data_IF_158931841108
#
_entry.id   IF_158931841108
#
_cell.length_a   1.000
_cell.length_b   1.000
_cell.length_c   1.000
_cell.angle_alpha   90.00
_cell.angle_beta   90.00
_cell.angle_gamma   90.00
#
_symmetry.space_group_name_H-M   'P 1'
#
loop_
_entity.id
_entity.type
_entity.pdbx_description
1 polymer ?
#
# COMPACT_ATOMS: atom_id res chain seq x y z
N UNK A 1 -16.93 -47.57 -3.00
CA UNK A 1 -17.18 -46.51 -2.10
C UNK A 1 -16.24 -45.58 -3.35
N UNK A 2 -17.26 -44.31 -3.42
CA UNK A 2 -16.58 -42.68 -4.09
C UNK A 2 -15.62 -42.34 -3.27
N UNK A 3 -14.52 -41.78 -4.17
CA UNK A 3 -13.37 -40.64 -4.04
C UNK A 3 -13.87 -39.81 -3.77
N UNK A 4 -14.03 -39.63 -2.31
CA UNK A 4 -14.38 -37.76 -1.69
C UNK A 4 -13.20 -36.84 -1.70
N UNK A 5 -14.01 -35.88 -2.38
CA UNK A 5 -13.24 -34.68 -3.09
C UNK A 5 -11.94 -33.91 -1.82
N UNK A 6 -10.90 -33.66 -2.20
CA UNK A 6 -10.53 -33.19 -0.86
C UNK A 6 -10.93 -32.08 0.15
N UNK A 7 -11.60 -31.08 -0.79
CA UNK A 7 -12.13 -30.07 -0.18
C UNK A 7 -13.38 -30.68 1.22
N UNK A 8 -13.36 -31.69 0.90
CA UNK A 8 -14.93 -32.30 1.37
C UNK A 8 -14.52 -33.12 2.76
N UNK A 9 -13.33 -33.64 2.34
CA UNK A 9 -12.40 -34.62 3.16
C UNK A 9 -11.65 -33.94 4.16
N UNK A 10 -11.28 -32.86 3.88
CA UNK A 10 -10.10 -32.32 4.97
C UNK A 10 -10.72 -31.57 5.74
N UNK A 11 -9.83 -31.28 7.34
CA UNK A 11 -10.53 -30.36 8.02
C UNK A 11 -10.46 -28.94 7.49
N UNK A 12 -11.50 -27.92 7.44
CA UNK A 12 -11.28 -26.21 7.17
C UNK A 12 -10.88 -26.02 8.69
N UNK A 13 -9.30 -25.82 8.42
CA UNK A 13 -8.20 -25.23 9.30
C UNK A 13 -8.57 -24.01 9.57
N UNK A 14 -7.69 -23.52 10.31
CA UNK A 14 -7.87 -21.60 10.35
C UNK A 14 -8.07 -21.13 9.21
N UNK A 15 -8.76 -19.76 9.67
CA UNK A 15 -9.20 -18.22 8.38
C UNK A 15 -7.91 -18.44 7.98
N UNK A 16 -8.24 -18.49 6.59
CA UNK A 16 -6.72 -18.44 5.28
C UNK A 16 -6.43 -16.93 5.14
N UNK A 17 -4.95 -16.98 5.21
CA UNK A 17 -4.41 -15.73 4.84
C UNK A 17 -4.79 -15.28 3.54
N UNK A 18 -4.83 -13.68 3.20
CA UNK A 18 -5.26 -13.28 2.71
C UNK A 18 -4.09 -13.69 1.31
N UNK A 19 -4.53 -14.03 -0.03
CA UNK A 19 -3.54 -13.78 -0.75
C UNK A 19 -3.31 -12.47 -1.30
N UNK A 20 -2.06 -12.04 -1.01
CA UNK A 20 -1.22 -10.86 -1.74
C UNK A 20 -0.33 -10.95 -2.98
N UNK A 21 0.14 -9.91 -3.42
CA UNK A 21 0.85 -10.10 -4.65
C UNK A 21 2.31 -10.58 -4.07
N UNK A 22 2.75 -11.64 -5.07
CA UNK A 22 4.08 -11.80 -4.56
C UNK A 22 5.43 -10.93 -4.57
N UNK A 23 5.17 -9.50 -5.33
CA UNK A 23 5.72 -8.14 -5.49
C UNK A 23 5.23 -7.07 -4.77
N UNK A 24 5.69 -6.43 -4.24
CA UNK A 24 5.55 -5.07 -3.75
C UNK A 24 6.73 -4.21 -4.37
N UNK A 25 5.99 -3.69 -5.21
CA UNK A 25 7.63 -2.72 -6.16
C UNK A 25 7.04 -1.08 -5.55
N UNK A 26 8.04 -0.56 -5.01
CA UNK A 26 8.46 1.13 -4.30
C UNK A 26 8.73 1.96 -5.23
N UNK A 27 7.99 2.84 -4.81
CA UNK A 27 8.37 4.45 -5.91
C UNK A 27 7.83 5.60 -5.03
N UNK A 28 9.45 6.31 -5.18
CA UNK A 28 9.13 7.90 -3.69
C UNK A 28 8.66 8.75 -5.01
N UNK A 29 8.47 9.48 -6.00
CA UNK A 29 8.51 10.22 -6.84
C UNK A 29 6.92 9.98 -7.78
N UNK A 30 6.44 11.17 -8.07
CA UNK A 30 5.14 11.27 -9.06
C UNK A 30 5.75 10.41 -10.30
N UNK A 31 6.83 10.74 -11.35
CA UNK A 31 7.33 10.21 -12.03
C UNK A 31 7.53 8.35 -12.37
N UNK A 32 7.88 8.16 -10.94
CA UNK A 32 8.16 6.94 -10.73
C UNK A 32 6.80 5.66 -10.14
N UNK A 33 5.98 6.64 -9.54
CA UNK A 33 4.64 6.14 -9.39
C UNK A 33 3.91 6.10 -10.73
N UNK A 34 3.79 6.76 -11.37
CA UNK A 34 2.87 6.72 -12.99
C UNK A 34 3.59 5.54 -13.66
N UNK A 35 5.09 5.67 -13.48
CA UNK A 35 5.83 4.42 -14.64
C UNK A 35 4.93 3.33 -13.74
N UNK A 36 5.19 3.36 -12.72
CA UNK A 36 4.62 1.49 -11.75
C UNK A 36 3.63 1.44 -12.55
N UNK A 37 2.59 2.71 -12.23
CA UNK A 37 0.56 2.22 -12.52
C UNK A 37 0.81 1.66 -13.72
N UNK A 38 1.74 2.99 -14.38
CA UNK A 38 1.63 2.13 -16.27
C UNK A 38 2.05 0.59 -16.82
N UNK A 39 3.50 0.08 -15.84
CA UNK A 39 3.98 -1.12 -15.26
C UNK A 39 2.77 -2.35 -15.24
N UNK A 40 2.47 -1.71 -14.18
CA UNK A 40 1.07 -2.76 -13.72
C UNK A 40 -0.16 -2.77 -14.59
N UNK A 41 -0.22 -2.05 -15.50
CA UNK A 41 -1.28 -1.54 -16.52
C UNK A 41 -1.05 -3.00 -18.00
N UNK A 42 0.47 -2.89 -18.36
CA UNK A 42 0.77 -3.79 -18.88
C UNK A 42 1.11 -4.89 -18.80
N UNK A 43 1.12 -5.12 -17.40
CA UNK A 43 1.79 -6.72 -16.86
C UNK A 43 0.46 -7.17 -16.36
N UNK A 44 -0.45 -6.64 -15.54
CA UNK A 44 -1.78 -7.07 -14.91
C UNK A 44 -1.40 -6.96 -13.81
N UNK A 45 -1.65 -7.00 -12.91
CA UNK A 45 -1.71 -6.69 -11.28
C UNK A 45 -1.25 -7.93 -10.56
N UNK A 46 -0.14 -7.90 -10.88
CA UNK A 46 1.41 -9.18 -10.17
C UNK A 46 1.71 -8.72 -9.26
N UNK A 47 2.34 -7.32 -8.93
CA UNK A 47 3.03 -7.03 -7.85
C UNK A 47 1.80 -5.83 -7.75
N UNK A 48 2.03 -4.94 -6.33
CA UNK A 48 1.64 -4.23 -5.68
C UNK A 48 2.43 -2.93 -5.77
N UNK A 49 2.49 -1.50 -5.42
CA UNK A 49 2.68 -1.00 -5.82
C UNK A 49 2.84 0.24 -4.43
N UNK A 50 3.88 0.69 -3.33
CA UNK A 50 4.05 0.99 -2.55
C UNK A 50 4.50 2.80 -3.00
N UNK A 51 3.70 3.49 -2.94
CA UNK A 51 3.66 5.27 -2.86
C UNK A 51 4.75 5.11 -1.23
N UNK A 52 6.02 5.88 -1.54
CA UNK A 52 6.68 6.52 -0.54
C UNK A 52 7.07 7.45 0.28
N UNK A 53 6.60 7.80 1.12
CA UNK A 53 6.61 9.26 2.18
C UNK A 53 7.95 9.50 2.61
N UNK A 54 8.15 7.95 3.12
CA UNK A 54 9.52 8.15 4.16
C UNK A 54 11.05 8.33 3.60
N UNK A 55 11.27 6.96 2.77
CA UNK A 55 12.90 7.93 2.11
C UNK A 55 12.58 8.83 0.94
N UNK A 56 11.03 8.44 0.20
CA UNK A 56 10.68 9.58 -0.77
C UNK A 56 10.65 10.89 -1.20
N UNK A 57 9.98 11.32 0.35
CA UNK A 57 9.04 12.56 0.15
C UNK A 57 10.62 13.42 0.22
N UNK A 58 10.88 14.67 -0.71
CA UNK A 58 12.04 15.61 0.17
C UNK A 58 11.62 16.22 0.90
N UNK A 59 12.81 16.82 1.53
CA UNK A 59 12.64 17.23 2.99
C UNK A 59 12.18 18.70 3.08
N UNK A 60 10.95 18.68 3.98
CA UNK A 60 10.29 19.95 4.11
C UNK A 60 8.96 19.97 3.17
N UNK A 61 8.87 19.21 2.31
CA UNK A 61 7.57 18.79 1.21
C UNK A 61 6.86 17.36 1.68
N UNK A 62 6.88 17.19 2.77
CA UNK A 62 6.26 15.85 3.37
C UNK A 62 4.36 16.10 2.96
N UNK A 63 4.03 17.19 2.97
CA UNK A 63 2.25 17.36 2.97
C UNK A 63 2.21 17.53 1.96
N UNK A 64 3.16 18.37 0.72
CA UNK A 64 3.17 18.44 -0.64
C UNK A 64 3.43 16.76 -1.48
N UNK A 65 4.00 16.16 -0.92
CA UNK A 65 4.12 14.90 -1.59
C UNK A 65 3.21 13.52 -0.82
N UNK A 66 2.49 13.66 0.31
CA UNK A 66 0.77 12.74 0.64
C UNK A 66 0.16 13.56 -0.32
N UNK A 67 0.01 14.80 -0.36
CA UNK A 67 -0.74 15.25 -1.56
C UNK A 67 -1.13 14.46 -2.89
N UNK A 68 0.18 15.00 -3.31
CA UNK A 68 0.90 14.57 -4.61
C UNK A 68 0.23 13.05 -4.76
N UNK A 69 0.88 11.98 -4.21
CA UNK A 69 0.58 10.65 -4.02
C UNK A 69 -1.02 10.39 -4.28
N UNK A 70 -1.84 11.18 -3.35
CA UNK A 70 -3.80 11.23 -3.24
C UNK A 70 -3.99 11.79 -4.89
N UNK A 71 -3.33 12.23 -4.64
CA UNK A 71 -4.10 13.65 -6.42
C UNK A 71 -3.49 11.91 -7.72
N UNK A 72 -2.00 11.23 -7.57
CA UNK A 72 -1.87 10.13 -8.64
C UNK A 72 -2.47 9.19 -7.88
N UNK A 73 -2.60 8.54 -6.94
CA UNK A 73 -3.82 7.20 -6.65
C UNK A 73 -5.09 7.10 -6.76
N UNK A 74 -5.50 8.94 -7.30
CA UNK A 74 -7.04 9.11 -6.85
C UNK A 74 -7.10 9.15 -8.79
N UNK A 75 -6.42 9.10 -9.63
CA UNK A 75 -6.71 9.05 -11.02
C UNK A 75 -7.08 7.74 -11.44
N UNK A 76 -7.46 7.64 -12.94
CA UNK A 76 -7.71 6.83 -13.40
C UNK A 76 -6.46 6.08 -14.30
N UNK A 77 -5.34 6.60 -13.73
CA UNK A 77 -3.71 5.91 -13.94
C UNK A 77 -3.69 4.82 -12.92
N UNK A 78 -4.60 4.67 -11.87
CA UNK A 78 -4.33 3.73 -10.75
C UNK A 78 -5.38 2.96 -11.15
N UNK A 79 -5.42 2.06 -12.34
CA UNK A 79 -6.30 1.27 -12.72
C UNK A 79 -6.92 -0.17 -11.88
N UNK A 80 -5.74 -0.75 -11.33
CA UNK A 80 -6.34 -2.03 -9.93
C UNK A 80 -5.85 -1.36 -9.28
N UNK A 81 -6.32 -0.15 -8.53
CA UNK A 81 -6.24 0.13 -7.12
C UNK A 81 -5.61 -0.99 -6.50
N UNK A 82 -4.39 -1.20 -6.63
CA UNK A 82 -3.64 -2.37 -5.96
C UNK A 82 -2.34 -1.45 -5.53
N UNK A 83 -2.13 -0.42 -5.14
CA UNK A 83 -1.38 0.60 -4.42
C UNK A 83 -1.52 1.38 -3.12
N UNK A 84 -0.66 0.86 -1.65
CA UNK A 84 -0.71 1.40 -0.83
C UNK A 84 0.41 2.32 -0.75
N UNK A 85 0.53 2.92 0.52
CA UNK A 85 1.31 3.81 0.74
C UNK A 85 2.18 3.69 2.11
N UNK A 86 3.85 4.14 1.99
CA UNK A 86 4.55 3.84 3.28
C UNK A 86 4.68 5.60 3.66
N UNK A 87 4.18 5.66 5.19
CA UNK A 87 4.05 6.79 5.87
C UNK A 87 5.21 7.11 6.72
N UNK A 88 5.54 8.16 7.26
CA UNK A 88 6.62 8.46 8.24
C UNK A 88 6.73 7.45 9.44
N UNK A 89 7.70 7.57 9.59
CA UNK A 89 7.94 6.38 11.13
C UNK A 89 7.37 7.69 12.44
N UNK A 90 7.03 6.84 13.32
CA UNK A 90 6.59 7.12 14.59
C UNK A 90 7.05 8.40 15.31
N UNK A 91 8.61 8.36 15.59
CA UNK A 91 9.65 9.34 15.79
C UNK A 91 9.04 11.09 14.90
N UNK A 92 8.88 11.03 13.62
CA UNK A 92 8.25 12.11 12.86
C UNK A 92 7.08 12.30 13.41
N UNK A 93 7.03 12.97 14.81
CA UNK A 93 5.80 13.35 15.51
C UNK A 93 4.56 14.23 14.34
N UNK A 94 5.12 14.93 13.81
CA UNK A 94 4.27 16.21 13.02
C UNK A 94 3.39 15.33 11.29
N UNK A 95 4.72 14.59 11.11
CA UNK A 95 4.51 13.86 9.88
C UNK A 95 3.27 12.61 9.60
N UNK A 96 4.10 11.76 10.45
CA UNK A 96 3.47 10.70 10.34
C UNK A 96 1.85 10.46 10.46
N UNK A 97 1.13 11.43 11.42
CA UNK A 97 -0.33 11.18 11.48
C UNK A 97 -0.97 12.38 10.50
N UNK A 98 0.21 13.13 10.45
CA UNK A 98 -0.68 13.88 8.69
C UNK A 98 -0.94 13.38 7.36
N UNK A 99 0.41 12.74 7.41
CA UNK A 99 0.31 11.35 5.90
C UNK A 99 -0.87 10.71 6.24
N UNK A 100 -1.40 10.12 7.23
CA UNK A 100 -2.38 9.23 7.10
C UNK A 100 -3.76 9.85 7.14
N UNK A 101 -3.74 11.28 8.00
CA UNK A 101 -4.95 12.06 7.47
C UNK A 101 -5.23 12.00 6.32
N UNK A 102 -4.27 12.86 5.19
CA UNK A 102 -4.02 13.78 4.20
C UNK A 102 -4.35 11.80 3.35
N UNK A 103 -3.65 10.70 3.35
CA UNK A 103 -4.04 9.68 2.48
C UNK A 103 -5.72 9.01 3.00
N UNK A 104 -5.80 8.62 3.74
CA UNK A 104 -7.60 8.60 4.50
C UNK A 104 -8.58 9.21 3.74
N UNK A 105 -8.36 10.57 4.28
CA UNK A 105 -9.49 11.16 3.89
C UNK A 105 -9.60 11.39 2.26
N UNK A 106 -8.80 11.37 1.94
CA UNK A 106 -8.30 11.57 0.31
C UNK A 106 -8.55 10.11 -0.59
N UNK A 107 -8.27 9.12 -0.26
CA UNK A 107 -8.27 7.89 -1.08
C UNK A 107 -8.76 6.43 -0.20
N UNK A 108 -9.16 7.01 1.09
CA UNK A 108 -9.14 5.56 1.80
C UNK A 108 -10.03 4.78 1.82
N UNK A 109 -10.63 4.80 0.17
CA UNK A 109 -11.48 4.13 -0.33
C UNK A 109 -11.03 2.82 -1.12
N UNK A 110 -9.95 4.19 -1.49
CA UNK A 110 -9.31 2.71 -2.53
C UNK A 110 -7.71 2.35 -2.41
N UNK A 111 -7.39 2.89 -1.17
CA UNK A 111 -5.79 2.48 -0.99
C UNK A 111 -5.75 1.28 -0.16
N UNK A 112 -4.71 0.51 -0.64
CA UNK A 112 -4.87 -1.23 -0.63
C UNK A 112 -4.35 -1.39 0.67
N UNK A 113 -3.26 -0.90 1.20
CA UNK A 113 -2.37 -0.43 2.33
C UNK A 113 -2.05 0.32 2.76
N UNK A 114 -1.90 0.68 4.35
CA UNK A 114 -0.84 1.64 4.70
C UNK A 114 0.62 0.72 5.71
N UNK A 115 1.36 0.77 4.68
CA UNK A 115 2.71 0.57 5.18
C UNK A 115 3.51 1.27 6.59
N UNK A 116 3.60 1.04 7.69
CA UNK A 116 4.32 1.59 9.12
C UNK A 116 5.20 1.13 9.21
N UNK A 117 6.74 2.05 8.64
CA UNK A 117 8.16 2.23 9.21
C UNK A 117 8.72 2.11 10.41
N UNK A 118 9.50 1.32 10.53
CA UNK A 118 10.59 1.25 12.02
C UNK A 118 9.93 1.43 13.29
N UNK A 119 8.71 0.60 13.59
CA UNK A 119 8.65 0.29 15.06
C UNK A 119 9.22 -0.40 15.53
N UNK A 120 9.64 0.13 17.01
CA UNK A 120 10.73 -0.67 17.96
C UNK A 120 10.06 -1.11 19.35
N UNK A 121 8.77 -0.84 19.21
CA UNK A 121 8.13 -2.20 20.21
C UNK A 121 6.09 -1.82 19.61
N UNK A 122 5.63 -3.11 20.32
CA UNK A 122 4.57 -3.60 19.67
C UNK A 122 3.32 -2.66 20.47
N UNK A 123 3.65 -1.61 21.13
CA UNK A 123 2.63 -0.66 21.61
C UNK A 123 2.59 0.70 20.19
N UNK A 124 3.60 0.52 19.72
CA UNK A 124 3.50 1.70 18.86
C UNK A 124 2.54 1.57 17.33
N UNK A 125 2.09 0.01 16.90
CA UNK A 125 1.63 -0.56 15.80
C UNK A 125 0.23 -1.04 16.18
N UNK A 126 -0.16 -1.00 17.73
CA UNK A 126 -1.11 -2.07 18.39
C UNK A 126 -2.39 -0.92 18.67
#
# INVERSE_FOLDING_TARGET
MGRIHPADALFEGEKPFPVIPSCEHFAGSEKLIRKALELQDKLGPIFDITCDCEDGAPQGKEKEHAEMIVSVLSSEANVHKMAGVRIHDYTHTDHWKQDVDIVVDGIGEIVSYITIPKPTAAHQVA
#
